data_IF_223429480481
#
_entry.id   IF_223429480481
#
_cell.length_a   1.000
_cell.length_b   1.000
_cell.length_c   1.000
_cell.angle_alpha   90.00
_cell.angle_beta   90.00
_cell.angle_gamma   90.00
#
_symmetry.space_group_name_H-M   'P 1'
#
loop_
_entity.id
_entity.type
_entity.pdbx_description
1 polymer ?
#
# COMPACT_ATOMS: atom_id res chain seq x y z
N UNK A 1 8.85 12.53 -7.80
CA UNK A 1 8.32 12.25 -6.82
C UNK A 1 9.30 12.45 -5.49
N UNK A 2 8.42 13.24 -4.28
CA UNK A 2 8.90 13.93 -3.18
C UNK A 2 10.01 12.83 -2.29
N UNK A 3 10.81 12.67 -1.67
CA UNK A 3 10.98 11.59 -0.58
C UNK A 3 11.01 11.75 0.39
N UNK A 4 10.90 10.75 1.36
CA UNK A 4 10.44 10.87 2.44
C UNK A 4 11.85 9.67 3.50
N UNK A 5 12.32 10.82 4.47
CA UNK A 5 12.90 10.43 5.68
C UNK A 5 12.70 9.96 6.74
N UNK A 6 11.85 10.36 6.98
CA UNK A 6 11.27 10.54 8.40
C UNK A 6 10.22 8.66 8.69
N UNK A 7 10.13 8.80 9.85
CA UNK A 7 9.38 7.32 10.61
C UNK A 7 7.83 7.80 10.26
N UNK A 8 7.44 8.37 9.97
CA UNK A 8 6.33 9.08 9.95
C UNK A 8 4.79 7.57 9.22
N UNK A 9 5.52 7.31 8.04
CA UNK A 9 4.81 5.67 7.51
C UNK A 9 4.80 4.71 8.59
N UNK A 10 5.28 4.72 9.41
CA UNK A 10 5.57 3.82 10.57
C UNK A 10 3.95 4.50 11.13
N UNK A 11 3.55 5.37 11.49
CA UNK A 11 2.46 5.43 12.37
C UNK A 11 1.21 5.87 12.11
N UNK A 12 1.44 6.05 11.34
CA UNK A 12 0.14 6.81 10.68
C UNK A 12 0.37 6.53 9.06
N UNK A 13 -0.88 7.02 8.19
CA UNK A 13 -1.15 6.87 6.86
C UNK A 13 -1.11 5.48 6.11
N UNK A 14 -1.25 5.54 4.82
CA UNK A 14 -1.09 4.19 4.10
C UNK A 14 0.20 4.19 3.13
N UNK A 15 1.05 3.00 3.67
CA UNK A 15 1.95 2.94 2.91
C UNK A 15 2.15 1.61 2.02
N UNK A 16 3.06 1.35 0.82
CA UNK A 16 3.11 0.33 -0.20
C UNK A 16 4.58 0.12 0.13
N UNK A 17 5.02 -1.36 0.26
CA UNK A 17 6.24 -1.42 1.13
C UNK A 17 6.88 -2.83 0.33
N UNK A 18 8.08 -2.55 -0.45
CA UNK A 18 8.79 -3.81 -1.28
C UNK A 18 10.07 -4.29 -0.81
N UNK A 19 10.67 -3.74 0.58
CA UNK A 19 11.96 -3.30 1.17
C UNK A 19 11.81 -4.25 2.18
N UNK A 20 12.67 -5.54 2.47
CA UNK A 20 12.50 -6.37 3.68
C UNK A 20 13.02 -5.33 4.68
N UNK A 21 13.85 -4.77 4.57
CA UNK A 21 14.75 -3.62 6.25
C UNK A 21 13.95 -3.07 6.57
N UNK A 22 12.68 -2.27 5.89
CA UNK A 22 11.42 -1.70 6.01
C UNK A 22 10.60 -2.43 6.76
N UNK A 23 10.25 -3.22 5.82
CA UNK A 23 9.06 -4.19 6.63
C UNK A 23 9.19 -5.05 8.25
N UNK A 24 10.84 -5.17 8.31
CA UNK A 24 10.92 -5.89 9.71
C UNK A 24 11.31 -4.82 10.72
N UNK A 25 11.04 -3.31 10.47
CA UNK A 25 11.06 -2.36 11.72
C UNK A 25 9.71 -2.00 12.03
N UNK A 26 8.83 -2.68 11.41
CA UNK A 26 7.52 -2.51 12.19
C UNK A 26 6.80 -3.77 12.43
N UNK A 27 7.22 -4.97 11.89
CA UNK A 27 6.46 -6.38 12.44
C UNK A 27 7.32 -7.11 12.26
N UNK A 28 6.98 -8.39 12.87
CA UNK A 28 7.24 -9.64 12.61
C UNK A 28 6.53 -10.70 12.15
N UNK A 29 6.94 -11.76 11.49
CA UNK A 29 6.01 -12.32 10.56
C UNK A 29 4.54 -12.77 11.19
N UNK A 30 4.90 -12.90 11.89
CA UNK A 30 3.34 -13.50 12.74
C UNK A 30 2.55 -12.30 13.01
N UNK A 31 2.64 -11.41 12.99
CA UNK A 31 1.85 -10.16 13.23
C UNK A 31 1.38 -9.80 11.82
N UNK A 32 1.54 -10.20 10.77
CA UNK A 32 1.23 -10.01 9.43
C UNK A 32 -0.24 -10.43 9.08
N UNK A 33 -0.69 -9.77 8.54
CA UNK A 33 -2.67 -10.37 8.36
C UNK A 33 -2.13 -10.70 6.65
N UNK A 34 -3.35 -11.87 6.51
CA UNK A 34 -3.32 -11.79 5.11
C UNK A 34 -5.14 -11.01 4.50
N UNK A 35 -4.60 -10.67 3.47
CA UNK A 35 -5.54 -9.47 2.91
C UNK A 35 -6.87 -9.80 2.85
N UNK A 36 -7.17 -11.37 3.11
CA UNK A 36 -8.49 -11.72 3.76
C UNK A 36 -9.36 -11.38 4.84
N UNK A 37 -8.07 -11.05 5.49
CA UNK A 37 -8.69 -11.07 7.18
C UNK A 37 -8.90 -9.45 7.00
N UNK A 38 -8.11 -9.00 6.53
CA UNK A 38 -8.36 -7.04 6.30
C UNK A 38 -9.88 -6.63 5.61
N UNK A 39 -9.96 -7.55 4.59
CA UNK A 39 -11.60 -7.52 4.47
C UNK A 39 -12.49 -8.31 4.77
N UNK A 40 -12.27 -9.01 5.50
CA UNK A 40 -13.11 -9.30 7.05
C UNK A 40 -13.52 -8.45 8.19
N UNK A 41 -12.26 -7.75 8.30
CA UNK A 41 -12.45 -6.66 9.44
C UNK A 41 -13.22 -5.85 8.74
N UNK A 42 -13.13 -5.34 7.71
CA UNK A 42 -14.12 -3.94 7.26
C UNK A 42 -15.20 -3.88 8.10
N UNK A 43 -15.10 -2.58 8.71
CA UNK A 43 -16.24 -2.17 9.49
C UNK A 43 -16.31 -2.98 11.14
N UNK A 44 -15.81 -3.61 11.15
CA UNK A 44 -14.98 -4.06 13.09
C UNK A 44 -13.68 -4.35 12.89
N UNK A 45 -12.96 -3.14 12.56
CA UNK A 45 -11.31 -3.40 13.38
C UNK A 45 -11.39 -3.36 14.78
N UNK A 46 -9.96 -4.12 15.24
CA UNK A 46 -9.79 -4.13 16.26
C UNK A 46 -9.69 -3.10 17.09
N UNK A 47 -9.21 -2.49 18.41
CA UNK A 47 -9.30 -1.40 19.40
C UNK A 47 -7.22 -1.81 19.15
N UNK A 48 -6.46 -2.69 19.09
CA UNK A 48 -5.12 -2.89 19.19
C UNK A 48 -4.56 -3.66 17.96
N UNK A 49 -3.90 -2.69 17.22
CA UNK A 49 -3.50 -3.65 16.00
C UNK A 49 -2.24 -4.27 16.33
N UNK A 50 -2.05 -5.59 15.39
CA UNK A 50 -0.77 -6.80 15.37
C UNK A 50 0.28 -5.81 15.57
N UNK A 51 0.85 -4.79 14.81
CA UNK A 51 2.08 -4.83 14.84
C UNK A 51 2.37 -2.92 15.46
N UNK A 52 4.45 -2.81 15.60
CA UNK A 52 4.20 -1.11 16.25
C UNK A 52 3.73 -0.62 17.16
N UNK A 53 3.60 -1.52 18.57
CA UNK A 53 3.09 -0.94 19.75
C UNK A 53 1.33 -0.79 19.57
N UNK A 54 0.44 -1.52 19.01
CA UNK A 54 -0.74 -1.62 18.61
C UNK A 54 -1.49 -0.38 17.89
N UNK A 55 -0.11 0.10 16.86
CA UNK A 55 -0.68 1.15 16.12
C UNK A 55 -0.58 0.97 14.81
N UNK A 56 0.02 -0.35 14.01
CA UNK A 56 0.25 -0.62 12.67
C UNK A 56 -0.21 -1.74 12.02
N UNK A 57 -0.93 -2.29 10.75
CA UNK A 57 -1.67 -3.08 10.48
C UNK A 57 -0.60 -3.45 9.21
N UNK A 58 -0.02 -4.46 9.16
CA UNK A 58 0.70 -4.97 8.02
C UNK A 58 -0.19 -6.01 7.19
N UNK A 59 0.04 -6.04 6.07
CA UNK A 59 -1.02 -6.57 4.90
C UNK A 59 -0.31 -7.43 3.79
N UNK A 60 -0.42 -8.43 3.88
CA UNK A 60 0.08 -9.47 2.49
C UNK A 60 -0.88 -9.96 1.51
N UNK A 61 -0.71 -9.76 0.34
CA UNK A 61 -1.92 -11.15 -0.69
C UNK A 61 -2.25 -10.12 -1.10
N UNK A 62 -1.81 -8.36 -1.18
CA UNK A 62 -2.34 -7.63 -2.17
C UNK A 62 -1.59 -8.19 -4.01
N UNK A 63 -0.59 -8.64 -3.55
CA UNK A 63 0.02 -8.89 -4.92
C UNK A 63 -0.77 -10.27 -5.68
N UNK A 64 -0.65 -11.12 -5.18
CA UNK A 64 -1.03 -12.26 -5.41
C UNK A 64 -2.59 -12.03 -5.89
N UNK A 65 -3.10 -11.38 -5.39
CA UNK A 65 -4.94 -11.07 -5.95
C UNK A 65 -5.17 -10.15 -6.79
N UNK A 66 -4.05 -8.94 -7.31
CA UNK A 66 -4.05 -8.52 -8.34
C UNK A 66 -3.59 -9.57 -9.83
N UNK A 67 -2.75 -11.06 -9.21
CA UNK A 67 -2.55 -11.96 -10.30
C UNK A 67 -3.36 -12.80 -10.68
N UNK A 68 -4.38 -12.71 -10.47
CA UNK A 68 -5.26 -13.74 -10.38
C UNK A 68 -6.33 -12.98 -10.98
N UNK A 69 -6.16 -11.52 -11.35
CA UNK A 69 -7.75 -11.17 -12.03
C UNK A 69 -6.96 -10.35 -13.02
N UNK A 70 -8.19 -10.33 -14.44
CA UNK A 70 -7.69 -9.92 -15.91
C UNK A 70 -7.22 -8.41 -15.64
N UNK A 71 -6.72 -7.65 -16.43
CA UNK A 71 -6.60 -6.19 -15.85
C UNK A 71 -7.60 -5.42 -15.44
N UNK A 72 -8.69 -5.67 -16.58
CA UNK A 72 -10.13 -4.44 -15.75
C UNK A 72 -10.83 -5.45 -14.85
N UNK A 73 -10.87 -6.41 -14.38
CA UNK A 73 -11.16 -6.83 -13.21
C UNK A 73 -10.56 -6.37 -11.87
N UNK A 74 -9.31 -6.62 -12.11
CA UNK A 74 -8.00 -5.88 -11.27
C UNK A 74 -7.95 -4.33 -10.70
N UNK A 75 -8.35 -3.53 -11.81
CA UNK A 75 -8.55 -2.46 -11.77
C UNK A 75 -10.14 -2.14 -11.00
N UNK A 76 -11.04 -2.33 -11.46
CA UNK A 76 -12.69 -2.45 -10.88
C UNK A 76 -12.11 -3.22 -9.36
N UNK A 77 -11.85 -4.32 -9.24
CA UNK A 77 -11.33 -4.85 -7.62
C UNK A 77 -10.70 -4.07 -6.52
N UNK A 78 -9.50 -3.59 -7.17
CA UNK A 78 -8.67 -2.39 -6.64
C UNK A 78 -9.34 -1.15 -6.04
N UNK A 79 -10.14 -0.74 -7.00
CA UNK A 79 -11.46 0.31 -6.59
C UNK A 79 -12.05 -0.06 -5.24
N UNK A 80 -13.50 -0.99 -5.86
CA UNK A 80 -14.66 -1.67 -5.01
C UNK A 80 -14.38 -2.05 -3.80
N UNK A 81 -12.87 -3.07 -3.77
CA UNK A 81 -12.93 -4.05 -2.64
C UNK A 81 -11.41 -3.12 -1.49
N UNK A 82 -10.48 -2.97 -2.38
CA UNK A 82 -9.18 -2.26 -1.37
C UNK A 82 -8.85 -0.78 -1.41
N UNK A 83 -9.32 0.19 -1.73
CA UNK A 83 -9.93 1.80 -1.70
C UNK A 83 -10.90 1.78 -0.40
N UNK A 84 -11.62 0.94 -0.48
CA UNK A 84 -13.15 0.79 0.33
C UNK A 84 -12.58 0.33 1.78
N UNK A 85 -11.97 -1.03 1.95
CA UNK A 85 -11.05 -1.06 3.00
C UNK A 85 -10.17 -0.12 3.15
N UNK A 86 -9.33 0.51 2.50
CA UNK A 86 -8.52 1.70 2.80
C UNK A 86 -8.93 2.66 3.42
N UNK A 87 -9.77 3.44 3.11
CA UNK A 87 -10.95 4.49 3.38
C UNK A 87 -11.56 3.81 4.84
N UNK A 88 -12.00 2.65 4.97
CA UNK A 88 -12.55 2.16 6.51
C UNK A 88 -11.94 2.37 7.66
N UNK A 89 -10.36 2.18 7.04
CA UNK A 89 -9.43 1.87 7.94
C UNK A 89 -9.28 3.20 8.94
N UNK A 90 -8.88 4.00 7.31
CA UNK A 90 -8.53 5.72 7.77
C UNK A 90 -9.57 6.03 8.90
N UNK A 91 -10.65 5.83 7.96
CA UNK A 91 -11.98 6.56 9.21
C UNK A 91 -12.45 5.72 10.19
N UNK A 92 -11.88 4.49 10.71
CA UNK A 92 -11.77 3.94 12.16
C UNK A 92 -10.92 4.54 13.74
N UNK A 93 -9.61 4.32 12.23
CA UNK A 93 -8.38 5.23 13.20
C UNK A 93 -8.29 6.35 13.34
N UNK A 94 -9.21 7.32 12.98
CA UNK A 94 -8.93 8.57 12.19
C UNK A 94 -7.99 9.10 11.20
N UNK A 95 -7.32 8.38 10.84
CA UNK A 95 -6.18 8.67 10.19
C UNK A 95 -4.72 8.75 11.03
N UNK A 96 -4.77 8.37 12.57
CA UNK A 96 -3.79 8.20 13.49
C UNK A 96 -3.08 6.88 13.68
N UNK A 97 -3.54 5.64 12.88
CA UNK A 97 -2.91 4.56 12.58
C UNK A 97 -2.10 4.08 11.56
N UNK A 98 -1.23 3.06 11.00
CA UNK A 98 -0.51 3.06 9.50
C UNK A 98 -1.10 1.49 8.77
N UNK A 99 -1.48 2.16 8.17
CA UNK A 99 -1.95 0.97 6.90
C UNK A 99 -0.74 0.58 6.18
N UNK A 100 -0.01 -0.45 6.22
CA UNK A 100 1.03 -0.90 4.86
C UNK A 100 1.08 -2.59 4.52
N UNK A 101 0.53 -2.22 3.07
CA UNK A 101 0.54 -3.23 2.29
C UNK A 101 2.33 -3.80 1.83
N UNK A 102 2.64 -5.35 2.54
CA UNK A 102 4.07 -5.54 1.87
C UNK A 102 3.47 -6.45 0.44
N UNK A 103 4.43 -6.06 -0.59
CA UNK A 103 4.41 -6.26 -1.57
C UNK A 103 6.11 -6.55 -2.22
N UNK A 104 6.46 -7.55 -1.63
CA UNK A 104 7.83 -7.71 -2.22
C UNK A 104 8.40 -7.91 -3.51
N UNK A 105 7.04 -7.74 -4.73
CA UNK A 105 7.18 -7.55 -5.93
C UNK A 105 7.65 -6.40 -6.11
N UNK A 106 6.97 -5.37 -5.65
CA UNK A 106 6.62 -4.04 -5.71
C UNK A 106 7.53 -2.75 -6.57
N UNK A 107 8.75 -3.21 -6.03
CA UNK A 107 9.66 -2.66 -6.77
C UNK A 107 9.99 -2.73 -8.33
N UNK A 108 9.55 -3.74 -8.85
CA UNK A 108 10.07 -4.03 -9.99
C UNK A 108 8.37 -4.01 -11.05
N UNK A 109 6.97 -4.08 -10.23
CA UNK A 109 5.68 -3.87 -10.23
C UNK A 109 5.36 -2.45 -11.15
N UNK A 110 5.79 -1.40 -9.57
CA UNK A 110 5.14 0.04 -9.68
C UNK A 110 5.84 0.94 -10.67
N UNK A 111 5.60 1.27 -11.74
CA UNK A 111 5.78 2.38 -12.59
C UNK A 111 5.22 4.11 -12.16
N UNK A 112 6.20 4.80 -12.02
CA UNK A 112 5.84 6.18 -11.77
C UNK A 112 6.44 6.39 -13.51
N UNK A 113 5.63 7.16 -13.31
CA UNK A 113 5.98 8.48 -15.27
C UNK A 113 5.70 9.70 -14.51
N UNK A 114 7.71 10.48 -14.71
CA UNK A 114 7.20 11.84 -14.27
C UNK A 114 7.07 12.72 -15.26
N UNK A 115 6.04 12.01 -16.18
CA UNK A 115 5.37 13.50 -17.11
C UNK A 115 4.22 13.77 -16.59
N UNK A 116 3.11 12.81 -16.04
CA UNK A 116 2.47 12.29 -15.38
C UNK A 116 2.23 12.52 -14.12
N UNK A 117 3.24 12.24 -13.32
CA UNK A 117 2.96 11.93 -12.07
C UNK A 117 2.41 10.76 -11.90
N UNK A 118 1.66 9.79 -12.71
CA UNK A 118 1.36 8.51 -12.86
C UNK A 118 1.95 7.68 -12.35
N UNK A 119 1.45 6.37 -11.54
CA UNK A 119 2.36 5.55 -10.96
C UNK A 119 0.73 4.08 -11.23
N UNK A 120 1.32 3.20 -12.00
CA UNK A 120 0.86 2.37 -12.38
C UNK A 120 1.40 0.67 -11.81
N UNK A 121 0.82 -0.06 -12.04
CA UNK A 121 1.08 -1.58 -11.53
C UNK A 121 0.88 -2.30 -12.48
N UNK A 122 2.34 -2.93 -13.43
CA UNK A 122 2.38 -3.51 -14.32
C UNK A 122 2.08 -5.44 -13.28
N UNK A 123 1.15 -5.87 -14.64
CA UNK A 123 0.60 -7.13 -14.24
C UNK A 123 1.27 -8.25 -14.15
N UNK A 124 1.80 -9.58 -13.91
CA UNK A 124 2.10 -10.38 -13.95
C UNK A 124 1.80 -10.94 -15.49
N UNK A 125 2.15 -12.12 -15.46
CA UNK A 125 1.43 -13.07 -16.66
C UNK A 125 0.52 -14.22 -16.31
N UNK A 126 -0.54 -13.76 -17.05
CA UNK A 126 -0.61 -13.76 -18.43
C UNK A 126 -0.78 -12.42 -19.06
N UNK A 127 -0.54 -11.46 -18.53
CA UNK A 127 -0.92 -10.23 -18.74
C UNK A 127 0.14 -9.14 -18.73
N UNK A 128 1.39 -9.53 -18.78
CA UNK A 128 2.70 -8.31 -18.59
C UNK A 128 2.91 -7.51 -18.79
N UNK A 129 2.32 -7.58 -20.00
CA UNK A 129 2.48 -6.15 -21.00
C UNK A 129 0.87 -4.67 -20.52
N UNK A 130 0.15 -5.12 -19.87
CA UNK A 130 -0.58 -4.70 -19.01
C UNK A 130 -0.53 -3.84 -17.81
N UNK A 131 -0.93 -2.63 -17.80
CA UNK A 131 -0.38 -1.81 -16.65
C UNK A 131 -1.98 -1.35 -16.18
N UNK A 132 -1.89 -1.47 -14.66
CA UNK A 132 -3.34 -1.24 -13.94
C UNK A 132 -3.11 0.46 -13.54
N UNK A 133 -4.18 1.33 -13.77
CA UNK A 133 -3.92 2.65 -13.38
C UNK A 133 -4.28 2.75 -11.66
N UNK A 134 -2.81 2.22 -11.05
CA UNK A 134 -3.14 1.94 -9.18
C UNK A 134 -2.93 3.33 -8.63
N UNK A 135 -2.34 4.23 -9.25
CA UNK A 135 -2.76 4.98 -8.18
C UNK A 135 -3.98 6.09 -7.92
N UNK A 136 -3.92 6.33 -9.81
CA UNK A 136 -5.52 6.63 -9.51
C UNK A 136 -6.42 6.31 -9.58
N UNK A 137 -6.22 4.79 -9.75
CA UNK A 137 -8.05 4.25 -8.40
C UNK A 137 -7.84 4.29 -7.32
N UNK A 138 -6.43 4.46 -6.61
CA UNK A 138 -6.80 4.53 -5.20
C UNK A 138 -6.55 5.90 -4.46
N UNK A 139 -5.94 6.67 -4.42
CA UNK A 139 -6.05 7.87 -4.40
C UNK A 139 -6.33 9.24 -5.56
N UNK A 140 -6.51 8.83 -6.74
CA UNK A 140 -6.99 9.72 -7.58
C UNK A 140 -5.94 10.55 -8.32
N UNK A 141 -6.31 11.74 -8.95
CA UNK A 141 -5.29 12.67 -9.40
C UNK A 141 -5.19 14.16 -9.18
N UNK A 142 -5.47 14.02 -7.95
CA UNK A 142 -5.92 15.47 -7.47
C UNK A 142 -4.61 15.72 -5.97
N UNK A 143 -3.16 15.94 -6.99
CA UNK A 143 -1.99 16.82 -6.43
C UNK A 143 -1.32 16.10 -4.99
N UNK A 144 -2.09 15.33 -4.06
CA UNK A 144 -1.62 14.24 -3.12
C UNK A 144 -1.19 13.46 -4.01
N UNK A 145 0.26 13.25 -3.76
CA UNK A 145 0.95 12.18 -4.82
C UNK A 145 1.67 11.53 -3.71
N UNK A 146 1.73 9.93 -3.43
CA UNK A 146 2.80 9.29 -2.66
C UNK A 146 4.06 9.56 -2.37
N UNK A 147 4.98 10.00 -1.39
CA UNK A 147 5.87 10.50 -0.73
C UNK A 147 7.06 8.67 -1.45
N UNK A 148 8.45 8.66 -1.84
CA UNK A 148 9.15 7.65 -1.69
C UNK A 148 9.66 7.34 -0.31
N UNK A 149 9.11 6.23 -0.09
CA UNK A 149 10.12 6.14 1.62
C UNK A 149 11.67 5.39 1.52
N UNK A 150 12.34 6.25 2.45
CA UNK A 150 13.80 5.93 2.08
C UNK A 150 14.34 5.81 3.39
N UNK A 151 15.43 4.71 3.77
CA UNK A 151 15.48 4.15 4.78
C UNK A 151 17.05 5.16 5.15
N UNK A 152 17.65 5.55 4.26
CA UNK A 152 18.77 6.13 4.12
C UNK A 152 18.62 7.10 3.45
N UNK A 153 19.80 8.22 3.43
CA UNK A 153 20.29 8.87 2.25
C UNK A 153 20.39 8.71 1.13
N UNK A 154 19.96 8.85 -0.14
CA UNK A 154 20.76 8.43 -1.38
C UNK A 154 20.16 6.64 -1.26
N UNK A 155 20.03 5.92 -0.92
CA UNK A 155 19.10 4.48 -0.77
C UNK A 155 18.14 4.71 -1.79
N UNK A 156 17.87 3.21 -2.59
CA UNK A 156 16.67 3.33 -3.53
C UNK A 156 15.55 3.05 -2.61
N UNK A 157 14.12 3.95 -3.21
CA UNK A 157 13.13 3.78 -2.35
C UNK A 157 12.78 2.50 -1.66
N UNK A 158 12.40 2.01 -0.51
CA UNK A 158 11.84 1.11 0.32
C UNK A 158 10.25 0.97 -0.01
N UNK A 159 9.66 1.65 -0.46
CA UNK A 159 8.06 2.38 -0.57
C UNK A 159 7.83 3.10 -0.70
N UNK A 160 6.41 3.23 -1.17
CA UNK A 160 5.36 4.48 -1.60
C UNK A 160 4.67 4.73 0.23
N UNK A 161 4.62 6.08 0.31
CA UNK A 161 3.74 6.26 1.45
C UNK A 161 2.58 7.31 1.07
N UNK A 162 1.65 7.70 1.82
CA UNK A 162 0.48 8.32 1.20
C UNK A 162 -0.30 8.69 2.91
N UNK A 163 -0.14 9.77 2.87
CA UNK A 163 -0.61 10.41 4.25
C UNK A 163 -1.73 10.27 4.84
N UNK A 164 -2.83 10.71 3.53
CA UNK A 164 -4.27 10.29 3.67
C UNK A 164 -4.77 10.04 2.22
N UNK A 165 -6.13 9.39 2.07
CA UNK A 165 -6.39 9.08 1.18
C UNK A 165 -7.65 9.39 0.69
N UNK A 166 -8.31 10.05 -0.16
CA UNK A 166 -9.73 10.78 -1.15
C UNK A 166 -10.73 9.81 -1.52
#
# INVERSE_FOLDING_TARGET
>A
MKQLLDTVWQRRGISWIWDEEARNQVCVASEVWSLRQVLQAVGNWPDDLPSNGNNTLVVAGLEGSLDLLTPDNAEVWLGDAIKDAMLSFQSYYEGEAALIFWLPSGQGRIKFHPATDSIEWRCAAPHGDSLLAFGRVLWGEANEYPQEILLREGNKPAGLFHLRIT
#
